data_IF_301940432559
#
_entry.id   IF_301940432559
#
_cell.length_a   1.000
_cell.length_b   1.000
_cell.length_c   1.000
_cell.angle_alpha   90.00
_cell.angle_beta   90.00
_cell.angle_gamma   90.00
#
_symmetry.space_group_name_H-M   'P 1'
#
loop_
_entity.id
_entity.type
_entity.pdbx_description
1 polymer ?
#
# COMPACT_ATOMS: atom_id res chain seq x y z
N UNK A 1 -34.87 6.19 -25.12
CA UNK A 1 -34.68 5.40 -24.16
C UNK A 1 -33.36 5.14 -24.65
N UNK A 2 -32.33 5.68 -24.42
CA UNK A 2 -30.84 5.28 -24.75
C UNK A 2 -30.23 4.89 -23.53
N UNK A 3 -29.96 3.82 -23.74
CA UNK A 3 -28.92 2.79 -22.56
C UNK A 3 -27.50 3.20 -22.99
N UNK A 4 -26.71 4.13 -22.06
CA UNK A 4 -25.59 4.67 -22.00
C UNK A 4 -24.80 3.31 -21.89
N UNK A 5 -24.76 2.40 -22.37
CA UNK A 5 -23.31 1.16 -22.31
C UNK A 5 -22.42 2.44 -22.47
N UNK A 6 -21.47 3.04 -21.91
CA UNK A 6 -20.53 3.41 -22.21
C UNK A 6 -19.77 3.25 -20.64
N UNK A 7 -19.18 1.66 -20.69
CA UNK A 7 -18.36 1.49 -19.93
C UNK A 7 -17.33 2.80 -19.50
N UNK A 8 -17.86 2.91 -18.09
CA UNK A 8 -17.14 3.84 -16.77
C UNK A 8 -15.23 3.76 -17.38
N UNK A 9 -14.95 4.28 -18.27
CA UNK A 9 -13.11 4.36 -18.30
C UNK A 9 -13.04 4.75 -17.36
N UNK A 10 -12.59 4.00 -16.02
CA UNK A 10 -12.17 3.94 -14.61
C UNK A 10 -11.65 5.02 -14.96
N UNK A 11 -11.90 6.45 -15.05
CA UNK A 11 -10.70 7.69 -14.66
C UNK A 11 -9.43 7.48 -14.23
N UNK A 12 -8.01 7.56 -14.38
CA UNK A 12 -7.49 7.06 -13.62
C UNK A 12 -7.55 8.12 -11.85
N UNK A 13 -8.22 7.76 -11.09
CA UNK A 13 -8.90 8.75 -10.21
C UNK A 13 -7.47 8.23 -8.95
N UNK A 14 -7.51 9.24 -8.38
CA UNK A 14 -6.73 8.89 -6.94
C UNK A 14 -7.40 9.09 -5.80
N UNK A 15 -7.65 7.17 -5.53
CA UNK A 15 -8.50 6.81 -4.66
C UNK A 15 -7.75 7.04 -3.32
N UNK A 16 -8.38 7.08 -1.75
CA UNK A 16 -7.78 6.95 -0.96
C UNK A 16 -8.23 5.86 -0.20
N UNK A 17 -7.58 5.00 0.05
CA UNK A 17 -8.11 3.63 0.68
C UNK A 17 -8.18 3.18 1.89
N UNK A 18 -8.80 3.00 3.01
CA UNK A 18 -7.91 2.73 4.30
C UNK A 18 -8.92 1.36 4.63
N UNK A 19 -8.26 0.14 4.97
CA UNK A 19 -8.90 -0.96 5.32
C UNK A 19 -9.45 -0.88 7.11
N UNK A 20 -8.92 -0.22 7.87
CA UNK A 20 -9.60 -0.76 9.42
C UNK A 20 -8.59 -1.46 9.91
N UNK A 21 -8.55 -2.15 11.29
CA UNK A 21 -7.50 -2.10 11.85
C UNK A 21 -8.55 -4.54 11.96
N UNK A 22 -8.96 -4.65 10.75
CA UNK A 22 -9.37 -5.73 10.67
C UNK A 22 -8.85 -6.65 9.33
N UNK A 23 -8.75 -7.78 8.99
CA UNK A 23 -8.45 -8.72 7.74
C UNK A 23 -9.08 -8.02 6.98
N UNK A 24 -8.64 -6.79 6.03
CA UNK A 24 -8.90 -6.00 4.60
C UNK A 24 -8.48 -6.36 3.50
N UNK A 25 -9.33 -5.90 2.62
CA UNK A 25 -9.57 -6.48 0.66
C UNK A 25 -9.28 -4.80 0.36
N UNK A 26 -7.99 -4.71 -0.05
CA UNK A 26 -8.64 -2.83 -0.74
C UNK A 26 -7.85 -3.19 -2.14
N UNK A 27 -8.37 -2.36 -2.73
CA UNK A 27 -8.57 -2.02 -4.69
C UNK A 27 -8.61 -1.10 -5.00
N UNK A 28 -7.46 -0.24 -6.18
CA UNK A 28 -7.07 0.82 -6.12
C UNK A 28 -8.09 0.80 -7.71
N UNK A 29 -7.04 -0.23 -7.99
CA UNK A 29 -7.43 -0.08 -9.83
C UNK A 29 -6.79 1.06 -10.63
N UNK A 30 -7.22 1.67 -11.56
CA UNK A 30 -6.03 2.64 -12.52
C UNK A 30 -6.38 3.87 -12.19
N UNK A 31 -5.09 4.42 -11.58
CA UNK A 31 -5.03 5.66 -11.08
C UNK A 31 -3.74 5.37 -10.27
N UNK A 32 -2.98 6.59 -9.17
CA UNK A 32 -2.00 6.78 -8.49
C UNK A 32 -2.92 6.43 -7.12
N UNK A 33 -2.93 5.26 -6.28
CA UNK A 33 -3.69 5.23 -5.45
C UNK A 33 -2.85 5.22 -4.08
N UNK A 34 -3.86 5.78 -3.37
CA UNK A 34 -2.91 6.08 -1.77
C UNK A 34 -4.33 5.23 -0.69
N UNK A 35 -3.30 4.29 -0.20
CA UNK A 35 -3.66 3.07 0.98
C UNK A 35 -3.15 3.21 2.02
N UNK A 36 -4.03 3.62 3.05
CA UNK A 36 -3.44 3.19 4.09
C UNK A 36 -4.07 2.40 4.85
N UNK A 37 -2.58 1.72 5.60
CA UNK A 37 -2.52 0.73 5.95
C UNK A 37 -2.68 0.26 7.45
N UNK A 38 -2.79 -0.56 8.18
CA UNK A 38 -3.35 -0.43 9.60
C UNK A 38 -3.06 -2.15 9.68
N UNK A 39 -3.30 -2.17 11.33
CA UNK A 39 -2.96 -3.61 11.63
C UNK A 39 -4.25 -4.34 11.49
N UNK A 40 -3.98 -5.63 11.41
CA UNK A 40 -4.61 -6.91 10.64
C UNK A 40 -3.83 -7.45 9.31
N UNK A 41 -4.71 -8.62 8.93
CA UNK A 41 -4.08 -9.59 7.25
C UNK A 41 -4.57 -8.46 6.32
N UNK A 42 -4.16 -7.67 5.93
CA UNK A 42 -4.78 -6.87 4.75
C UNK A 42 -4.16 -7.37 3.50
N UNK A 43 -5.01 -7.33 2.24
CA UNK A 43 -4.66 -7.73 0.92
C UNK A 43 -4.84 -6.60 0.24
N UNK A 44 -3.86 -6.12 -0.58
CA UNK A 44 -3.78 -4.41 -1.32
C UNK A 44 -3.54 -4.79 -2.40
N UNK A 45 -4.52 -4.00 -3.99
CA UNK A 45 -4.13 -4.56 -4.98
C UNK A 45 -3.56 -2.98 -5.36
N UNK A 46 -3.13 -2.16 -5.51
CA UNK A 46 -2.30 -1.09 -6.23
C UNK A 46 -3.40 -1.05 -7.85
N UNK A 47 -3.15 -1.74 -8.74
CA UNK A 47 -3.28 -2.15 -9.90
C UNK A 47 -2.26 -1.32 -11.22
N UNK A 48 -3.16 -0.31 -11.75
CA UNK A 48 -1.81 0.40 -12.43
C UNK A 48 -2.00 1.96 -12.41
N UNK A 49 -0.10 2.16 -12.23
CA UNK A 49 -0.34 3.49 -11.84
C UNK A 49 0.92 3.88 -10.98
N UNK A 50 0.83 5.00 -10.53
CA UNK A 50 2.19 4.98 -9.55
C UNK A 50 1.07 4.76 -7.67
N UNK A 51 1.37 3.85 -7.47
CA UNK A 51 0.66 3.67 -6.03
C UNK A 51 1.16 3.71 -4.99
N UNK A 52 1.03 4.00 -3.79
CA UNK A 52 1.35 4.21 -2.30
C UNK A 52 0.83 3.57 -1.29
N UNK A 53 1.72 2.81 -0.40
CA UNK A 53 1.12 2.99 0.72
C UNK A 53 1.37 3.51 1.72
N UNK A 54 0.51 3.89 2.76
CA UNK A 54 0.72 4.82 3.50
C UNK A 54 0.35 3.82 4.98
N UNK A 55 1.75 3.93 5.87
CA UNK A 55 2.00 3.09 7.02
C UNK A 55 2.58 4.63 8.35
N UNK A 56 1.95 5.72 7.50
CA UNK A 56 2.60 6.73 8.96
C UNK A 56 1.47 6.51 10.49
N UNK A 57 0.44 5.78 10.11
CA UNK A 57 -0.73 5.97 11.21
C UNK A 57 0.28 4.62 12.40
N UNK A 58 0.99 4.47 11.89
CA UNK A 58 1.85 2.79 12.66
C UNK A 58 2.50 3.53 13.58
N UNK A 59 2.91 2.82 14.92
CA UNK A 59 4.16 3.22 15.69
C UNK A 59 4.64 2.05 16.18
N UNK A 60 5.11 1.28 15.47
CA UNK A 60 5.65 -0.52 15.33
C UNK A 60 6.40 0.25 13.69
N UNK A 61 7.47 -0.97 13.95
CA UNK A 61 7.84 -0.87 12.90
C UNK A 61 7.68 -1.94 11.92
N UNK A 62 8.29 -1.93 10.86
CA UNK A 62 7.31 -2.47 9.73
C UNK A 62 8.99 -3.01 8.46
N UNK A 63 8.25 -4.17 8.65
CA UNK A 63 9.13 -4.86 7.62
C UNK A 63 8.23 -5.34 6.50
N UNK A 64 8.69 -4.68 4.97
CA UNK A 64 7.88 -4.66 3.88
C UNK A 64 8.79 -4.37 2.89
N UNK A 65 8.31 -5.79 1.60
CA UNK A 65 9.35 -5.87 0.63
C UNK A 65 8.67 -5.92 -0.72
N UNK A 66 9.21 -4.84 -1.68
CA UNK A 66 8.43 -4.58 -2.88
C UNK A 66 8.23 -5.39 -4.09
N UNK A 67 9.39 -6.84 -3.73
CA UNK A 67 9.77 -7.63 -5.00
C UNK A 67 9.05 -8.89 -4.19
N UNK A 68 8.83 -8.77 -2.96
CA UNK A 68 7.81 -9.94 -2.58
C UNK A 68 6.56 -9.42 -2.58
N UNK A 69 5.91 -7.85 -2.43
CA UNK A 69 4.75 -7.65 -2.17
C UNK A 69 4.39 -8.15 -0.60
N UNK A 70 4.89 -7.86 0.25
CA UNK A 70 4.57 -8.69 1.66
C UNK A 70 4.86 -7.45 2.57
N UNK A 71 4.08 -7.06 3.38
CA UNK A 71 4.69 -6.11 4.48
C UNK A 71 4.22 -6.81 5.51
N UNK A 72 5.20 -7.00 6.80
CA UNK A 72 4.85 -7.57 7.91
C UNK A 72 5.18 -6.46 9.47
N UNK A 73 3.86 -6.82 10.05
CA UNK A 73 4.37 -5.53 11.51
C UNK A 73 5.32 -6.04 12.50
N UNK A 74 6.60 -5.43 13.00
CA UNK A 74 6.82 -6.14 13.88
C UNK A 74 6.46 -6.73 15.31
N UNK A 75 5.09 -5.85 15.40
CA UNK A 75 4.20 -6.52 16.87
C UNK A 75 3.45 -8.28 16.75
N UNK A 76 4.10 -8.01 15.21
CA UNK A 76 3.19 -9.54 14.59
C UNK A 76 1.50 -9.62 14.98
N UNK A 77 0.89 -8.46 15.06
CA UNK A 77 -0.53 -8.28 14.75
C UNK A 77 -1.07 -8.36 13.48
N UNK A 78 -0.69 -8.59 12.47
CA UNK A 78 -0.95 -8.63 10.90
C UNK A 78 0.29 -8.98 10.27
N UNK A 79 -0.12 -8.65 8.84
CA UNK A 79 0.85 -8.38 7.66
C UNK A 79 -0.18 -8.13 6.49
N UNK A 80 0.60 -7.33 5.84
CA UNK A 80 -0.59 -6.79 4.52
C UNK A 80 0.08 -6.93 3.52
N UNK A 81 0.03 -8.06 2.37
CA UNK A 81 0.20 -8.61 1.31
C UNK A 81 -0.37 -7.20 0.27
N UNK A 82 0.69 -7.08 -0.83
CA UNK A 82 0.02 -5.96 -1.63
C UNK A 82 0.78 -6.47 -3.03
N UNK A 83 0.05 -6.01 -3.78
CA UNK A 83 0.66 -5.99 -5.36
C UNK A 83 0.17 -4.60 -6.22
N UNK A 84 1.60 -4.30 -7.37
CA UNK A 84 1.44 -3.23 -8.30
C UNK A 84 1.85 -1.96 -7.23
N UNK A 85 2.24 -2.13 -6.29
CA UNK A 85 2.41 -1.16 -5.07
C UNK A 85 3.89 -0.48 -5.83
N UNK A 86 3.94 1.09 -5.87
CA UNK A 86 5.49 1.54 -6.28
C UNK A 86 6.11 2.43 -5.43
N UNK A 87 5.23 2.77 -4.24
CA UNK A 87 5.73 3.36 -3.28
C UNK A 87 5.62 3.00 -1.91
N UNK A 88 6.35 3.22 -0.86
CA UNK A 88 5.90 2.93 0.41
C UNK A 88 6.35 3.86 1.27
N UNK A 89 5.18 4.16 2.22
CA UNK A 89 5.54 5.42 3.08
C UNK A 89 5.66 4.74 4.63
N UNK A 90 6.74 4.80 5.55
CA UNK A 90 7.00 4.00 6.72
C UNK A 90 6.16 5.01 7.97
N UNK A 91 6.17 4.03 9.03
CA UNK A 91 5.69 4.73 10.34
C UNK A 91 6.52 5.46 11.14
N UNK A 92 6.24 5.67 12.04
CA UNK A 92 6.94 6.46 13.24
C UNK A 92 8.27 5.97 13.87
N UNK A 93 8.32 4.26 13.58
CA UNK A 93 9.39 3.48 14.41
C UNK A 93 10.45 3.20 13.04
N UNK A 94 11.46 2.13 13.93
CA UNK A 94 12.17 1.67 12.60
C UNK A 94 11.86 0.49 11.64
N UNK A 95 11.56 1.09 10.28
CA UNK A 95 11.18 0.16 9.44
C UNK A 95 11.84 -0.06 8.54
N UNK A 96 11.92 -1.35 7.84
CA UNK A 96 12.82 -1.81 7.06
C UNK A 96 12.23 -2.33 5.83
N UNK A 97 12.38 -1.28 4.74
CA UNK A 97 11.66 -1.40 3.47
C UNK A 97 12.79 -2.09 2.51
N UNK A 98 12.41 -3.08 1.90
CA UNK A 98 13.11 -3.76 0.58
C UNK A 98 12.73 -3.76 -0.44
N UNK A 99 13.10 -2.90 -1.60
CA UNK A 99 12.83 -2.54 -3.03
C UNK A 99 13.50 -3.13 -3.85
N UNK A 100 12.82 -2.65 -4.88
CA UNK A 100 13.64 -3.24 -6.77
C UNK A 100 14.27 -2.42 -7.15
N UNK A 101 15.08 -2.75 -8.28
CA UNK A 101 15.51 -1.56 -9.24
C UNK A 101 15.06 -0.46 -9.70
N UNK A 102 13.98 -0.20 -9.69
CA UNK A 102 13.08 1.41 -9.68
C UNK A 102 13.30 1.88 -8.74
N UNK A 103 12.67 3.27 -8.99
CA UNK A 103 12.28 4.31 -7.77
C UNK A 103 11.37 4.14 -7.14
N UNK A 104 12.40 3.07 -5.98
CA UNK A 104 10.39 3.00 -4.82
C UNK A 104 11.18 4.27 -4.17
N UNK A 105 10.33 4.98 -3.41
CA UNK A 105 10.00 6.00 -2.53
C UNK A 105 9.66 5.64 -0.79
N UNK A 106 11.10 5.50 -0.71
CA UNK A 106 10.55 4.86 0.82
C UNK A 106 11.40 5.51 1.80
N UNK A 107 10.42 6.58 2.64
CA UNK A 107 10.27 7.33 3.63
C UNK A 107 10.24 6.49 5.06
N UNK A 108 11.28 5.84 5.82
CA UNK A 108 11.70 5.50 7.24
C UNK A 108 11.57 6.69 7.80
N UNK A 109 11.20 6.96 8.77
CA UNK A 109 12.03 8.25 9.89
C UNK A 109 12.83 7.51 11.06
N UNK A 110 13.05 6.21 10.87
CA UNK A 110 14.34 5.56 11.80
C UNK A 110 14.87 4.57 10.82
N UNK A 111 14.21 3.98 9.95
CA UNK A 111 14.19 2.53 9.31
C UNK A 111 15.90 2.55 8.02
N UNK A 112 16.20 1.27 7.84
CA UNK A 112 16.64 0.94 7.37
C UNK A 112 16.45 0.60 5.81
N UNK A 113 16.72 1.42 4.58
CA UNK A 113 16.40 1.13 3.46
C UNK A 113 17.34 -0.20 2.48
N UNK A 114 16.70 -0.59 1.80
CA UNK A 114 17.54 -1.79 1.42
C UNK A 114 17.16 -2.46 0.18
#
# INVERSE_FOLDING_TARGET
MAEFVGSASKIAVLDFINGGLDDDRLEGGSGSDRFTASFGHDVIVGGSGGDLIDFGSLNTGITADVTTGLATYANALGSAAFSSITSLFGGKAADSFGGNALLNRLFGFGGTMR
#
